data_IF_564831555951
#
_entry.id   IF_564831555951
#
_cell.length_a   1.000
_cell.length_b   1.000
_cell.length_c   1.000
_cell.angle_alpha   90.00
_cell.angle_beta   90.00
_cell.angle_gamma   90.00
#
_symmetry.space_group_name_H-M   'P 1'
#
loop_
_entity.id
_entity.type
_entity.pdbx_description
1 polymer ?
#
# COMPACT_ATOMS: atom_id res chain seq x y z
N UNK A 1 -2.44 -11.38 9.50
CA UNK A 1 -3.36 -11.02 8.43
C UNK A 1 -4.88 -10.01 9.04
N UNK A 2 -6.00 -11.02 9.99
CA UNK A 2 -6.82 -10.15 11.03
C UNK A 2 -6.94 -9.36 11.77
N UNK A 3 -5.51 -9.76 12.58
CA UNK A 3 -5.19 -8.37 13.70
C UNK A 3 -5.56 -7.30 13.53
N UNK A 4 -5.05 -7.05 12.36
CA UNK A 4 -4.87 -5.75 11.74
C UNK A 4 -6.69 -5.05 11.83
N UNK A 5 -7.33 -6.20 11.47
CA UNK A 5 -9.07 -4.98 11.08
C UNK A 5 -9.50 -5.28 12.59
N UNK A 6 -9.27 -6.28 13.69
CA UNK A 6 -9.69 -6.24 14.71
C UNK A 6 -9.03 -4.37 15.55
N UNK A 7 -7.51 -4.81 15.70
CA UNK A 7 -7.67 -3.05 16.21
C UNK A 7 -7.89 -2.05 15.76
N UNK A 8 -7.61 -2.17 14.05
CA UNK A 8 -8.73 -0.66 13.72
C UNK A 8 -10.30 -0.55 14.17
N UNK A 9 -10.61 -1.29 14.86
CA UNK A 9 -12.34 -1.40 15.10
C UNK A 9 -12.14 -1.51 16.48
N UNK A 10 -11.35 -1.40 17.41
CA UNK A 10 -11.30 -1.34 18.48
C UNK A 10 -11.70 -2.91 19.33
N UNK A 11 -11.29 -3.99 18.69
CA UNK A 11 -11.69 -5.43 18.74
C UNK A 11 -13.25 -5.54 18.41
N UNK A 12 -13.99 -4.92 17.89
CA UNK A 12 -15.76 -4.63 17.79
C UNK A 12 -15.10 -6.25 15.85
N UNK A 13 -15.80 -7.08 16.96
CA UNK A 13 -15.72 -8.46 15.88
C UNK A 13 -16.85 -7.73 14.40
N UNK A 14 -18.27 -7.31 14.64
CA UNK A 14 -18.65 -7.31 13.72
C UNK A 14 -18.15 -6.27 12.93
N UNK A 15 -17.71 -4.77 13.10
CA UNK A 15 -17.40 -4.15 12.57
C UNK A 15 -15.56 -4.77 12.00
N UNK A 16 -15.02 -5.22 12.63
CA UNK A 16 -13.74 -5.70 11.95
C UNK A 16 -14.17 -6.57 10.98
N UNK A 17 -15.10 -7.33 10.68
CA UNK A 17 -15.44 -8.30 9.98
C UNK A 17 -15.94 -7.80 8.73
N UNK A 18 -16.68 -6.86 8.60
CA UNK A 18 -17.59 -6.12 7.68
C UNK A 18 -16.37 -5.07 6.54
N UNK A 19 -15.38 -4.86 7.80
CA UNK A 19 -14.20 -4.08 7.07
C UNK A 19 -12.99 -4.80 5.90
N UNK A 20 -13.07 -6.17 6.98
CA UNK A 20 -12.35 -7.49 6.01
C UNK A 20 -12.62 -7.85 4.86
N UNK A 21 -14.38 -7.60 4.75
CA UNK A 21 -14.95 -8.03 3.62
C UNK A 21 -14.69 -7.15 2.80
N UNK A 22 -14.81 -6.23 2.91
CA UNK A 22 -14.99 -4.98 2.20
C UNK A 22 -13.18 -4.83 1.87
N UNK A 23 -12.17 -4.98 2.47
CA UNK A 23 -10.95 -4.83 2.06
C UNK A 23 -10.98 -6.23 0.80
N UNK A 24 -11.10 -7.39 1.14
CA UNK A 24 -10.95 -8.38 0.17
C UNK A 24 -11.66 -8.35 -1.14
N UNK A 25 -13.00 -7.90 -1.21
CA UNK A 25 -13.71 -7.44 -2.22
C UNK A 25 -13.14 -6.62 -3.03
N UNK A 26 -12.35 -5.30 -2.69
CA UNK A 26 -11.60 -3.89 -2.99
C UNK A 26 -9.69 -5.23 -3.21
N UNK A 27 -9.38 -5.64 -2.74
CA UNK A 27 -7.85 -6.35 -3.45
C UNK A 27 -8.25 -7.15 -4.27
N UNK A 28 -9.29 -8.55 -4.45
CA UNK A 28 -9.60 -8.50 -5.75
C UNK A 28 -9.70 -8.13 -7.12
N UNK A 29 -10.50 -6.95 -6.93
CA UNK A 29 -10.88 -6.03 -8.30
C UNK A 29 -9.43 -5.53 -8.31
N UNK A 30 -8.63 -5.13 -7.75
CA UNK A 30 -7.72 -4.17 -7.74
C UNK A 30 -6.19 -5.23 -8.07
N UNK A 31 -5.88 -6.17 -7.49
CA UNK A 31 -4.60 -7.25 -7.86
C UNK A 31 -5.45 -7.84 -8.11
N UNK A 32 -6.07 -8.74 -9.42
CA UNK A 32 -6.62 -10.13 -9.33
C UNK A 32 -5.69 -11.26 -9.48
N UNK A 33 -4.17 -10.84 -9.87
CA UNK A 33 -3.38 -11.50 -10.16
C UNK A 33 -2.74 -11.81 -8.55
N UNK A 34 -3.16 -11.17 -7.83
CA UNK A 34 -2.91 -11.42 -5.65
C UNK A 34 -1.82 -10.70 -5.38
N UNK A 35 -0.41 -10.21 -6.50
CA UNK A 35 0.91 -9.71 -6.31
C UNK A 35 1.07 -8.75 -7.30
N UNK A 36 1.14 -7.88 -7.07
CA UNK A 36 1.77 -6.56 -7.87
C UNK A 36 3.12 -6.82 -8.76
N UNK A 37 3.73 -7.30 -9.40
CA UNK A 37 5.21 -7.15 -10.09
C UNK A 37 5.64 -6.16 -10.70
N UNK A 38 7.26 -5.84 -10.30
CA UNK A 38 7.67 -4.97 -11.23
C UNK A 38 7.65 -4.38 -12.05
N UNK A 39 7.16 -5.49 -13.17
CA UNK A 39 6.77 -5.32 -14.58
C UNK A 39 5.13 -4.41 -14.75
N UNK A 40 4.18 -4.40 -13.69
CA UNK A 40 3.16 -3.68 -13.93
C UNK A 40 3.35 -1.92 -13.29
N UNK A 41 4.49 -1.58 -13.35
CA UNK A 41 4.84 -0.45 -12.40
C UNK A 41 6.16 -0.06 -12.77
N UNK A 42 7.06 -0.38 -14.26
CA UNK A 42 7.87 0.30 -14.60
C UNK A 42 8.67 1.20 -15.18
N UNK A 43 7.56 2.62 -15.34
CA UNK A 43 7.58 3.41 -15.38
C UNK A 43 7.45 4.25 -14.59
N UNK A 44 6.88 3.94 -13.04
CA UNK A 44 6.70 4.26 -11.72
C UNK A 44 8.42 4.35 -10.57
N UNK A 45 8.54 2.93 -11.29
CA UNK A 45 9.59 2.38 -10.36
C UNK A 45 11.56 3.35 -11.73
N UNK A 46 10.93 3.45 -12.73
CA UNK A 46 12.34 4.51 -13.48
C UNK A 46 12.43 5.37 -12.78
N UNK A 47 11.21 6.17 -11.97
CA UNK A 47 11.45 7.87 -11.43
C UNK A 47 11.76 7.95 -10.48
N UNK A 48 12.68 6.50 -9.95
CA UNK A 48 12.94 6.25 -8.62
C UNK A 48 12.94 7.89 -7.75
N UNK A 49 11.33 7.82 -7.08
CA UNK A 49 11.01 8.58 -6.33
C UNK A 49 10.66 8.13 -5.20
N UNK A 50 10.38 6.81 -4.82
CA UNK A 50 10.29 6.74 -3.91
C UNK A 50 11.28 5.61 -3.32
N UNK A 51 11.97 5.66 -1.90
CA UNK A 51 12.71 5.28 -1.13
C UNK A 51 12.30 4.80 0.09
N UNK A 52 12.98 3.25 0.35
CA UNK A 52 12.24 2.71 1.83
C UNK A 52 13.93 3.04 2.68
N UNK A 53 13.64 3.75 3.88
CA UNK A 53 14.55 4.52 4.73
C UNK A 53 14.74 3.76 6.30
N UNK A 54 14.47 2.34 6.37
CA UNK A 54 14.01 1.90 7.64
C UNK A 54 12.89 2.37 8.54
N UNK A 55 13.11 1.77 9.55
CA UNK A 55 11.72 2.63 10.79
C UNK A 55 12.43 3.79 11.72
N UNK A 56 11.19 3.86 12.09
CA UNK A 56 11.35 5.36 13.01
C UNK A 56 11.81 5.02 14.45
N UNK A 57 11.52 5.62 15.38
CA UNK A 57 12.28 5.32 17.12
C UNK A 57 10.97 4.33 17.64
N UNK A 58 9.19 4.37 16.72
CA UNK A 58 8.41 4.05 16.98
C UNK A 58 8.34 2.43 16.50
N UNK A 59 9.46 1.92 15.55
CA UNK A 59 9.53 0.69 14.80
C UNK A 59 8.46 0.84 13.25
N UNK A 60 7.93 2.01 12.98
CA UNK A 60 7.18 1.87 11.69
C UNK A 60 7.63 3.15 10.70
N UNK A 61 7.35 1.76 9.25
CA UNK A 61 8.88 1.84 8.29
C UNK A 61 8.29 3.70 7.40
N UNK A 62 9.33 4.26 7.26
CA UNK A 62 9.91 4.87 6.88
C UNK A 62 10.18 5.26 5.14
N UNK A 63 8.91 5.40 4.50
CA UNK A 63 9.03 6.21 3.06
C UNK A 63 9.55 7.37 2.61
N UNK A 64 10.50 7.30 2.26
CA UNK A 64 10.55 9.37 1.73
C UNK A 64 10.31 8.86 0.25
N UNK A 65 9.49 10.03 -0.25
CA UNK A 65 9.42 10.54 -1.48
C UNK A 65 9.81 11.86 -2.00
N UNK A 66 10.24 11.94 -3.57
CA UNK A 66 10.47 13.18 -4.09
C UNK A 66 9.58 13.55 -4.72
N UNK A 67 8.79 14.80 -4.60
CA UNK A 67 7.63 15.14 -5.55
C UNK A 67 8.55 15.36 -7.01
N UNK A 68 9.74 16.21 -6.50
CA UNK A 68 10.61 16.68 -7.82
C UNK A 68 10.89 15.86 -8.69
N UNK A 69 10.92 14.74 -8.46
CA UNK A 69 10.92 13.45 -9.36
C UNK A 69 9.81 12.73 -10.04
N UNK A 70 8.53 13.35 -9.77
CA UNK A 70 7.53 13.30 -9.94
C UNK A 70 7.26 13.61 -12.03
N UNK A 71 6.94 12.45 -13.01
CA UNK A 71 7.09 13.20 -14.49
C UNK A 71 5.32 12.10 -14.28
N UNK A 72 3.92 12.92 -14.01
CA UNK A 72 3.07 12.49 -14.37
C UNK A 72 2.60 12.49 -16.27
N UNK A 73 3.34 13.00 -16.98
CA UNK A 73 3.14 12.55 -18.71
C UNK A 73 3.64 11.05 -18.36
N UNK A 74 4.50 10.49 -17.97
CA UNK A 74 5.39 9.38 -18.19
C UNK A 74 4.52 7.89 -17.16
N UNK A 75 3.67 7.83 -16.60
CA UNK A 75 2.98 6.94 -16.05
C UNK A 75 1.64 7.16 -15.67
N UNK A 76 0.78 6.19 -15.62
CA UNK A 76 -0.65 6.51 -15.50
C UNK A 76 -0.84 6.32 -13.56
N UNK A 77 -2.15 7.02 -13.64
CA UNK A 77 -2.81 6.77 -11.79
C UNK A 77 -2.55 5.05 -11.55
N UNK A 78 -3.28 4.78 -12.23
CA UNK A 78 -3.34 2.84 -11.91
C UNK A 78 -2.09 2.49 -11.71
N UNK A 79 -1.20 2.65 -12.45
CA UNK A 79 0.06 2.46 -12.40
C UNK A 79 0.78 3.36 -10.67
N UNK A 80 0.98 4.46 -10.59
CA UNK A 80 1.48 5.35 -9.52
C UNK A 80 0.40 4.47 -8.17
N UNK A 81 -1.08 4.16 -8.57
CA UNK A 81 -1.26 3.22 -7.42
C UNK A 81 -1.09 2.30 -6.76
N UNK A 82 -0.85 1.27 -8.10
CA UNK A 82 -0.07 0.22 -7.65
C UNK A 82 1.49 -0.20 -7.31
N UNK A 83 2.00 1.11 -7.69
CA UNK A 83 3.67 1.06 -7.05
C UNK A 83 3.24 1.56 -5.28
N UNK A 84 2.25 2.04 -4.84
CA UNK A 84 1.52 2.19 -3.51
C UNK A 84 1.46 0.96 -2.76
N UNK A 85 0.76 0.31 -3.67
CA UNK A 85 0.82 -1.15 -3.36
C UNK A 85 1.01 -2.39 -2.88
N UNK A 86 2.75 -2.12 -4.08
CA UNK A 86 3.62 -3.23 -4.10
C UNK A 86 4.35 -2.97 -3.00
N UNK A 87 4.75 -2.02 -2.01
CA UNK A 87 5.14 -1.64 -0.90
C UNK A 87 4.85 -2.73 0.61
N UNK A 88 5.36 -3.41 1.20
CA UNK A 88 5.46 -4.03 2.42
C UNK A 88 4.56 -3.18 3.21
N UNK A 89 3.02 -3.48 3.35
CA UNK A 89 2.11 -2.20 3.92
C UNK A 89 2.23 -2.52 5.25
N UNK A 90 3.24 -1.18 5.77
CA UNK A 90 3.58 -1.56 7.45
C UNK A 90 1.87 -1.99 8.06
N UNK A 91 2.42 -3.39 9.27
CA UNK A 91 1.48 -4.08 9.46
C UNK A 91 0.61 -3.48 10.54
N UNK A 92 0.37 -1.89 10.19
CA UNK A 92 0.14 -1.42 11.74
C UNK A 92 0.09 0.41 11.09
N UNK A 93 -0.38 0.69 10.54
CA UNK A 93 -1.20 2.00 10.20
C UNK A 93 -2.19 2.72 9.83
N UNK A 94 -3.21 1.57 10.80
CA UNK A 94 -4.65 1.90 11.23
C UNK A 94 -4.58 1.97 12.87
N UNK A 95 -3.40 2.60 13.92
CA UNK A 95 -3.73 3.05 14.86
C UNK A 95 -4.92 4.45 14.90
#
# INVERSE_FOLDING_TARGET
>A
MLRRFLRAREMDIEKASALFLKYLSWRHSFIPSGSILDADIPNELAQQKLYMQGHDKQNRPIVVAYGAKHKPQKSTLEELKRMYLSFPQPTCLIA
#
